data_IF_234648535855
#
_entry.id   IF_234648535855
#
_cell.length_a   1.000
_cell.length_b   1.000
_cell.length_c   1.000
_cell.angle_alpha   90.00
_cell.angle_beta   90.00
_cell.angle_gamma   90.00
#
_symmetry.space_group_name_H-M   'P 1'
#
loop_
_entity.id
_entity.type
_entity.pdbx_description
1 polymer ?
#
# COMPACT_ATOMS: atom_id res chain seq x y z
N UNK A 1 8.77 -20.83 -0.18
CA UNK A 1 8.37 -19.51 -0.05
C UNK A 1 7.12 -19.50 0.15
N UNK A 2 6.26 -20.00 -0.74
CA UNK A 2 4.38 -19.99 0.26
C UNK A 2 4.49 -20.50 1.17
N UNK A 3 4.83 -21.36 1.41
CA UNK A 3 4.53 -22.26 2.98
C UNK A 3 5.25 -21.44 4.02
N UNK A 4 6.51 -20.65 3.70
CA UNK A 4 7.32 -19.77 5.28
C UNK A 4 5.57 -18.43 5.04
N UNK A 5 5.18 -18.42 4.16
CA UNK A 5 4.07 -16.73 4.23
C UNK A 5 2.89 -17.39 4.60
N UNK A 6 2.30 -18.55 4.05
CA UNK A 6 1.37 -19.66 5.02
C UNK A 6 1.49 -19.70 6.60
N UNK A 7 2.67 -19.80 6.84
CA UNK A 7 3.03 -20.20 8.60
C UNK A 7 3.37 -18.78 8.94
N UNK A 8 3.22 -17.53 8.69
CA UNK A 8 3.04 -16.69 9.16
C UNK A 8 1.96 -16.14 10.23
N UNK A 9 2.19 -15.12 11.34
CA UNK A 9 0.95 -15.47 11.94
C UNK A 9 0.21 -13.87 11.19
N UNK A 10 -1.09 -13.87 11.42
CA UNK A 10 -2.01 -12.82 10.81
C UNK A 10 -1.52 -11.86 11.38
N UNK A 11 -1.32 -11.67 12.65
CA UNK A 11 -1.18 -10.38 13.29
C UNK A 11 0.60 -9.94 12.92
N UNK A 12 1.09 -10.70 12.52
CA UNK A 12 2.52 -10.73 12.47
C UNK A 12 2.46 -9.15 11.08
N UNK A 13 2.01 -9.95 10.07
CA UNK A 13 1.21 -9.18 8.56
C UNK A 13 0.78 -7.76 8.98
N UNK A 14 -0.12 -8.24 9.60
CA UNK A 14 -0.83 -6.76 9.84
C UNK A 14 -0.27 -5.58 10.73
N UNK A 15 0.84 -5.86 11.40
CA UNK A 15 2.04 -5.04 12.07
C UNK A 15 3.41 -4.65 11.13
N UNK A 16 3.33 -5.27 10.19
CA UNK A 16 4.84 -5.15 9.28
C UNK A 16 3.75 -3.85 8.22
N UNK A 17 2.61 -4.19 7.22
CA UNK A 17 2.49 -3.58 6.48
C UNK A 17 1.90 -1.85 7.23
N UNK A 18 1.09 -2.90 8.06
CA UNK A 18 0.62 -1.72 9.13
C UNK A 18 1.35 -0.46 9.64
N UNK A 19 2.84 -1.19 9.88
CA UNK A 19 4.11 -0.24 9.98
C UNK A 19 4.64 0.63 8.80
N UNK A 20 4.71 0.42 7.79
CA UNK A 20 4.79 0.61 6.15
C UNK A 20 3.81 1.61 6.22
N UNK A 21 2.63 1.70 5.83
CA UNK A 21 1.48 2.52 6.09
C UNK A 21 1.68 3.90 6.78
N UNK A 22 2.11 3.52 8.34
CA UNK A 22 2.59 4.57 9.34
C UNK A 22 3.73 5.20 8.84
N UNK A 23 4.79 4.61 8.40
CA UNK A 23 5.87 5.15 8.46
C UNK A 23 5.62 6.33 7.27
N UNK A 24 5.52 5.71 5.92
CA UNK A 24 4.52 6.36 4.78
C UNK A 24 3.94 7.53 4.96
N UNK A 25 2.79 7.60 5.96
CA UNK A 25 1.87 8.57 6.33
C UNK A 25 2.86 9.57 6.94
N UNK A 26 3.84 9.39 8.09
CA UNK A 26 4.68 10.68 8.45
C UNK A 26 5.54 10.67 7.81
N UNK A 27 6.52 9.93 6.62
CA UNK A 27 7.06 11.12 5.61
C UNK A 27 6.23 11.74 4.62
N UNK A 28 4.77 11.44 4.89
CA UNK A 28 4.06 12.44 3.47
C UNK A 28 3.90 14.04 4.92
N UNK A 29 3.92 14.21 5.85
CA UNK A 29 4.16 15.18 6.47
C UNK A 29 5.41 16.24 6.24
N UNK A 30 6.37 15.06 5.94
CA UNK A 30 8.03 16.04 5.90
C UNK A 30 7.43 17.20 5.01
N UNK A 31 7.18 16.65 3.48
CA UNK A 31 7.33 17.94 2.74
C UNK A 31 6.70 19.37 3.51
N UNK A 32 5.20 19.25 3.50
CA UNK A 32 4.92 20.73 4.02
C UNK A 32 5.71 21.09 4.98
N UNK A 33 5.85 20.48 5.93
CA UNK A 33 6.74 20.93 7.03
C UNK A 33 8.72 21.42 6.44
N UNK A 34 8.87 20.59 6.03
CA UNK A 34 10.40 21.15 5.57
C UNK A 34 10.31 22.19 4.52
N UNK A 35 9.05 22.65 3.65
CA UNK A 35 8.63 23.49 2.68
C UNK A 35 8.61 24.71 3.29
N UNK A 36 7.56 24.54 4.44
CA UNK A 36 7.31 25.74 5.16
C UNK A 36 8.39 26.38 6.28
N UNK A 37 9.49 25.79 6.12
CA UNK A 37 10.46 25.96 7.29
C UNK A 37 11.53 26.95 6.48
N UNK A 38 11.92 25.52 5.08
CA UNK A 38 13.12 26.04 4.92
C UNK A 38 13.44 27.11 3.65
N UNK A 39 12.09 27.49 3.01
CA UNK A 39 11.92 28.61 2.24
C UNK A 39 12.31 27.77 0.40
N UNK A 40 12.11 27.02 0.37
CA UNK A 40 13.18 26.19 -1.12
C UNK A 40 11.71 26.12 -2.13
N UNK A 41 12.29 27.27 -2.70
CA UNK A 41 10.76 26.94 -3.92
C UNK A 41 11.14 26.25 -5.43
N UNK A 42 12.50 25.57 -5.47
CA UNK A 42 12.77 25.05 -6.69
C UNK A 42 11.96 24.23 -7.14
N UNK A 43 11.48 23.90 -8.40
CA UNK A 43 10.69 22.93 -9.00
C UNK A 43 11.64 22.40 -9.67
N UNK A 44 11.35 20.98 -9.71
CA UNK A 44 12.03 19.89 -10.94
C UNK A 44 10.85 19.55 -12.00
N UNK A 45 11.62 19.41 -13.10
CA UNK A 45 10.49 19.05 -13.98
C UNK A 45 9.49 19.77 -14.36
N UNK A 46 9.39 21.06 -13.35
CA UNK A 46 7.93 22.11 -13.55
C UNK A 46 7.43 21.33 -12.32
N UNK A 47 7.42 20.28 -11.59
CA UNK A 47 6.95 19.99 -10.76
C UNK A 47 7.51 20.46 -9.05
N UNK A 48 6.83 20.93 -8.31
CA UNK A 48 7.43 21.72 -6.94
C UNK A 48 7.65 20.41 -6.40
N UNK A 49 8.69 20.49 -5.50
CA UNK A 49 9.61 19.45 -4.86
C UNK A 49 8.47 19.03 -3.74
N UNK A 50 7.61 19.24 -3.17
CA UNK A 50 6.65 19.04 -2.10
C UNK A 50 5.76 17.50 -2.92
N UNK A 51 5.68 17.43 -4.34
CA UNK A 51 5.12 16.82 -5.00
C UNK A 51 5.60 15.52 -5.36
N UNK A 52 6.72 15.47 -5.44
CA UNK A 52 7.55 14.71 -5.83
C UNK A 52 7.49 13.43 -4.43
N UNK A 53 7.71 13.51 -3.20
CA UNK A 53 7.59 13.14 -1.94
C UNK A 53 6.47 12.50 -2.30
N UNK A 54 4.75 13.35 -2.46
CA UNK A 54 4.19 12.53 -2.38
C UNK A 54 3.90 11.44 -3.37
N UNK A 55 4.33 11.49 -4.73
CA UNK A 55 4.57 10.91 -5.53
C UNK A 55 5.46 9.88 -5.22
N UNK A 56 6.44 9.37 -4.77
CA UNK A 56 7.07 8.76 -3.91
C UNK A 56 6.34 8.25 -2.70
N UNK A 57 5.84 8.47 -1.80
CA UNK A 57 4.96 7.94 -1.16
C UNK A 57 3.68 7.36 -1.09
N UNK A 58 3.09 7.92 -2.42
CA UNK A 58 2.06 6.90 -3.16
C UNK A 58 2.54 5.52 -4.04
N UNK A 59 4.02 6.00 -5.14
CA UNK A 59 4.48 4.50 -5.04
C UNK A 59 4.65 3.66 -3.70
N UNK A 60 5.17 3.99 -2.68
CA UNK A 60 5.44 3.00 -1.43
C UNK A 60 3.97 2.41 -1.03
N UNK A 61 3.11 3.17 -1.31
CA UNK A 61 1.84 2.59 -0.65
C UNK A 61 1.23 1.61 -1.20
N UNK A 62 1.62 2.41 -2.66
CA UNK A 62 0.91 1.25 -3.77
C UNK A 62 1.60 -0.21 -3.77
N UNK A 63 3.06 0.08 -4.09
CA UNK A 63 3.81 -1.61 -3.95
C UNK A 63 3.56 -2.53 -2.65
N UNK A 64 3.05 -1.51 -1.38
CA UNK A 64 3.29 -2.32 0.19
C UNK A 64 1.37 -2.87 0.02
N UNK A 65 0.02 -2.47 -0.28
CA UNK A 65 -0.69 -2.78 -1.17
C UNK A 65 -0.85 -3.77 -1.60
N UNK A 66 0.02 -3.88 -3.03
CA UNK A 66 0.48 -4.91 -3.75
C UNK A 66 1.03 -6.05 -3.01
N UNK A 67 1.92 -5.51 -2.72
CA UNK A 67 2.52 -7.17 -1.89
C UNK A 67 1.53 -7.37 -0.68
N UNK A 68 0.83 -7.08 -0.10
CA UNK A 68 0.05 -7.52 0.85
C UNK A 68 -0.85 -8.33 0.24
N UNK A 69 -1.52 -7.68 -1.19
CA UNK A 69 -2.40 -8.72 -2.02
C UNK A 69 -1.79 -9.67 -2.24
N UNK A 70 -0.42 -9.79 -2.88
CA UNK A 70 0.04 -11.08 -2.83
C UNK A 70 -0.23 -12.09 -1.76
N UNK A 71 0.36 -11.38 -0.49
CA UNK A 71 0.66 -11.92 0.79
C UNK A 71 -0.88 -12.55 1.26
N UNK A 72 -2.41 -11.97 0.99
CA UNK A 72 -3.65 -12.47 1.51
C UNK A 72 -3.97 -13.84 -0.03
N UNK A 73 -3.55 -13.95 -0.83
CA UNK A 73 -3.88 -14.60 -1.65
C UNK A 73 -3.13 -15.93 -1.69
N UNK A 74 -1.73 -15.82 -1.29
CA UNK A 74 -1.06 -16.89 -1.39
C UNK A 74 -1.73 -18.07 -0.10
N UNK A 75 -2.00 -17.10 0.66
CA UNK A 75 -3.14 -17.87 2.30
C UNK A 75 -4.41 -17.73 2.01
N UNK A 76 -4.92 -17.93 0.98
CA UNK A 76 -6.57 -18.13 0.68
C UNK A 76 -7.28 -17.07 1.50
N UNK A 77 -7.16 -16.35 1.57
CA UNK A 77 -7.95 -15.09 2.31
C UNK A 77 -9.13 -14.66 1.61
N UNK A 78 -8.55 -13.88 0.35
CA UNK A 78 -9.41 -13.39 -0.82
C UNK A 78 -10.70 -14.03 -1.18
N UNK A 79 -10.41 -15.66 -1.02
CA UNK A 79 -11.70 -16.06 -2.04
C UNK A 79 -13.07 -16.85 -0.92
N UNK A 80 -12.54 -16.07 0.61
CA UNK A 80 -13.87 -16.69 1.13
C UNK A 80 -14.97 -15.30 1.27
N UNK A 81 -14.98 -14.62 0.71
CA UNK A 81 -15.89 -13.24 0.30
C UNK A 81 -16.64 -13.29 -0.87
N UNK A 82 -16.19 -13.84 -1.90
CA UNK A 82 -16.72 -13.59 -3.42
C UNK A 82 -18.30 -14.78 -2.89
N UNK A 83 -19.45 -14.43 -2.87
CA UNK A 83 -21.00 -15.31 -2.20
C UNK A 83 -20.71 -15.80 -3.98
N UNK A 84 -21.01 -16.95 -4.09
CA UNK A 84 -21.49 -18.19 -5.45
C UNK A 84 -22.84 -17.74 -6.33
N UNK A 85 -22.77 -16.08 -6.36
CA UNK A 85 -24.14 -15.76 -6.86
C UNK A 85 -23.87 -15.13 -8.51
N UNK A 86 -23.83 -15.79 -9.51
CA UNK A 86 -23.72 -15.39 -11.02
C UNK A 86 -24.06 -16.38 -11.57
N UNK A 87 -23.14 -17.77 -11.45
CA UNK A 87 -22.81 -18.93 -12.00
C UNK A 87 -23.72 -19.91 -12.90
N UNK A 88 -24.61 -19.53 -11.72
CA UNK A 88 -26.09 -20.81 -12.09
C UNK A 88 -27.56 -20.14 -13.05
N UNK A 89 -27.87 -18.90 -13.33
CA UNK A 89 -28.49 -18.77 -13.84
C UNK A 89 -28.56 -18.36 -15.13
N UNK A 90 -28.59 -19.59 -15.90
CA UNK A 90 -28.96 -19.41 -18.09
C UNK A 90 -28.23 -20.85 -18.55
N UNK A 91 -29.23 -21.55 -18.35
CA UNK A 91 -29.06 -22.89 -19.40
C UNK A 91 -29.89 -23.67 -18.55
N UNK A 92 -31.22 -23.67 -19.19
CA UNK A 92 -32.06 -24.51 -19.51
C UNK A 92 -31.86 -24.87 -20.64
#
# INVERSE_FOLDING_TARGET
>A
MKDFIRGLDPRTIRLTFGAIYLIALSMALFPPFYLASSGVRTPVLGVPWAVMYWLLDAVILGLALWALYIVEDIRGELDEDLPAASISAGGE
#
